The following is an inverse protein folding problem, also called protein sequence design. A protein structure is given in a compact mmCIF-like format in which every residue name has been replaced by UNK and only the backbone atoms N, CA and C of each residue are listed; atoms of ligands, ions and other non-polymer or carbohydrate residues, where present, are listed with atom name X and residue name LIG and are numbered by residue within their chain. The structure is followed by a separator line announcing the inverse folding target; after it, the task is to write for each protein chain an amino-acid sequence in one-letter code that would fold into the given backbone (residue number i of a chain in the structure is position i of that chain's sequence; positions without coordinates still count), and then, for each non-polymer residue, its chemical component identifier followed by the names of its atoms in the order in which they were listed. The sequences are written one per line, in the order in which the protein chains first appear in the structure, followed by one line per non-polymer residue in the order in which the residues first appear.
data_IF_386594617503
#
_entry.id   IF_386594617503
#
_cell.length_a   1.000
_cell.length_b   1.000
_cell.length_c   1.000
_cell.angle_alpha   90.00
_cell.angle_beta   90.00
_cell.angle_gamma   90.00
#
_symmetry.space_group_name_H-M   'P 1'
#
loop_
_entity.id
_entity.type
_entity.pdbx_description
1 polymer ?
#
# COMPACT_ATOMS: atom_id res chain seq x y z
N UNK A 1 -29.18 -0.73 9.09
CA UNK A 1 -28.05 0.13 9.65
C UNK A 1 -27.77 0.46 7.95
N UNK A 2 -27.29 1.71 7.71
CA UNK A 2 -26.45 1.96 6.38
C UNK A 2 -25.34 1.98 6.02
N UNK A 3 -24.72 1.68 5.14
CA UNK A 3 -23.05 1.24 4.80
C UNK A 3 -22.33 2.64 4.79
N UNK A 4 -22.82 3.42 5.37
CA UNK A 4 -22.70 4.99 4.62
C UNK A 4 -21.47 5.20 5.48
N UNK A 5 -21.06 5.11 6.62
CA UNK A 5 -19.51 5.64 7.50
C UNK A 5 -18.47 4.85 8.12
N UNK A 6 -18.35 4.38 6.94
CA UNK A 6 -16.81 3.59 7.21
C UNK A 6 -15.40 4.33 6.78
N UNK A 7 -15.06 4.96 7.35
CA UNK A 7 -13.85 5.87 7.51
C UNK A 7 -12.90 5.08 6.22
N UNK A 8 -12.65 5.85 4.87
CA UNK A 8 -12.06 5.40 4.07
C UNK A 8 -10.55 4.58 4.56
N UNK A 9 -10.33 3.29 4.22
CA UNK A 9 -9.32 2.68 5.32
C UNK A 9 -7.81 3.22 4.74
N UNK A 10 -7.34 3.25 6.14
CA UNK A 10 -5.74 4.03 6.44
C UNK A 10 -4.67 3.23 5.95
N UNK A 11 -4.17 3.08 4.46
CA UNK A 11 -3.05 2.71 4.44
C UNK A 11 -3.23 2.04 2.50
N UNK A 12 -2.70 1.01 2.41
CA UNK A 12 -2.66 0.62 0.89
C UNK A 12 -3.38 -0.42 0.93
N UNK A 13 -3.94 -0.67 0.14
CA UNK A 13 -4.93 -2.24 -0.71
C UNK A 13 -4.20 -2.77 -1.99
N UNK A 14 -4.27 -3.56 -1.71
CA UNK A 14 -3.75 -4.56 -3.17
C UNK A 14 -4.13 -5.56 -3.49
N UNK A 15 -4.30 -5.76 -4.13
CA UNK A 15 -4.88 -7.71 -4.44
C UNK A 15 -3.89 -8.50 -4.66
N UNK A 16 -4.13 -9.13 -4.61
CA UNK A 16 -2.80 -10.48 -4.59
C UNK A 16 -4.25 -11.90 -4.99
N UNK A 17 -3.17 -12.40 -6.06
CA UNK A 17 -3.81 -13.39 -6.66
C UNK A 17 -3.61 -14.92 -5.37
N UNK A 18 -4.51 -15.39 -5.90
CA UNK A 18 -4.37 -17.32 -5.03
C UNK A 18 -3.15 -17.97 -5.73
N UNK A 19 -2.87 -17.63 -7.01
CA UNK A 19 -1.65 -18.22 -7.26
C UNK A 19 -0.01 -17.65 -6.68
N UNK A 20 -0.22 -16.22 -6.45
CA UNK A 20 0.87 -15.73 -5.98
C UNK A 20 0.64 -16.00 -4.80
N UNK A 21 0.10 -16.11 -3.73
CA UNK A 21 0.06 -16.81 -2.46
C UNK A 21 1.10 -18.18 -2.26
N UNK A 22 0.43 -18.81 -3.52
CA UNK A 22 0.55 -20.32 -3.88
C UNK A 22 1.93 -20.62 -3.72
N UNK A 23 2.49 -19.49 -4.68
CA UNK A 23 4.28 -19.72 -4.92
C UNK A 23 4.65 -19.05 -3.62
N UNK A 24 4.53 -17.76 -3.43
CA UNK A 24 5.13 -17.98 -2.08
C UNK A 24 5.32 -18.06 -0.76
N UNK A 25 4.02 -19.34 -0.97
CA UNK A 25 3.98 -20.26 0.52
C UNK A 25 5.14 -21.18 0.02
N UNK A 26 5.34 -21.57 -1.17
CA UNK A 26 6.36 -22.50 -1.64
C UNK A 26 8.10 -22.18 -0.83
N UNK A 27 8.09 -21.17 -1.01
CA UNK A 27 9.38 -20.55 -0.40
C UNK A 27 9.60 -20.94 1.02
N UNK A 28 11.24 -21.29 0.97
CA UNK A 28 11.71 -21.57 2.46
C UNK A 28 12.08 -19.97 2.91
N UNK A 29 12.06 -20.05 4.30
CA UNK A 29 12.48 -18.62 4.73
C UNK A 29 13.59 -17.90 4.55
N UNK A 30 14.82 -18.92 4.01
CA UNK A 30 15.91 -17.79 3.82
C UNK A 30 15.43 -17.36 2.16
N UNK A 31 14.68 -18.08 1.32
CA UNK A 31 14.03 -17.85 0.06
C UNK A 31 13.10 -16.41 0.05
N UNK A 32 11.80 -16.18 1.60
CA UNK A 32 11.63 -15.08 1.55
C UNK A 32 12.53 -13.92 2.33
N UNK A 33 13.38 -14.14 3.21
CA UNK A 33 14.32 -13.20 3.55
C UNK A 33 14.76 -12.61 2.22
N UNK A 34 14.95 -13.62 1.39
CA UNK A 34 16.28 -12.60 0.01
C UNK A 34 15.00 -11.79 -1.02
N UNK A 35 13.79 -12.72 -0.63
CA UNK A 35 12.38 -11.93 -1.65
C UNK A 35 12.21 -10.24 -0.94
N UNK A 36 12.45 -10.16 0.50
CA UNK A 36 12.23 -9.29 1.30
C UNK A 36 13.26 -8.11 0.67
N UNK A 37 14.52 -8.73 1.06
CA UNK A 37 15.64 -7.75 0.81
C UNK A 37 15.61 -7.01 -0.32
N UNK A 38 15.91 -8.01 -1.10
CA UNK A 38 15.90 -7.43 -3.04
C UNK A 38 14.48 -6.74 -2.78
N UNK A 39 13.01 -6.80 -2.70
CA UNK A 39 12.09 -5.82 -2.33
C UNK A 39 12.30 -4.46 -2.15
N UNK A 40 12.91 -4.53 -0.67
CA UNK A 40 13.47 -3.44 -0.11
C UNK A 40 14.60 -2.63 -1.09
N UNK A 41 15.74 -3.31 -1.66
CA UNK A 41 16.19 -2.49 -2.68
C UNK A 41 16.15 -2.04 -3.67
N UNK A 42 15.10 -2.64 -4.47
CA UNK A 42 13.89 -1.94 -5.11
C UNK A 42 13.68 -0.61 -5.52
N UNK A 43 12.66 -1.15 -4.16
CA UNK A 43 11.44 0.13 -3.51
C UNK A 43 12.53 1.22 -3.06
N UNK A 44 13.83 1.39 -2.64
CA UNK A 44 14.46 2.74 -2.45
C UNK A 44 15.29 2.93 -4.15
N UNK A 45 15.66 2.34 -4.38
CA UNK A 45 16.01 2.83 -6.08
C UNK A 45 14.74 3.31 -6.74
N UNK A 46 14.21 3.02 -6.55
CA UNK A 46 12.55 3.27 -7.20
C UNK A 46 12.26 4.48 -6.56
N UNK A 47 11.98 5.10 -5.44
CA UNK A 47 11.62 5.98 -4.57
C UNK A 47 11.74 7.37 -5.60
N UNK A 48 10.71 7.60 -5.56
CA UNK A 48 10.36 9.24 -6.03
C UNK A 48 10.01 10.11 -5.15
N UNK A 49 10.44 11.49 -5.07
CA UNK A 49 10.18 12.59 -4.27
C UNK A 49 8.88 12.47 -3.71
N UNK A 50 7.88 11.83 -4.31
CA UNK A 50 5.95 12.16 -3.94
C UNK A 50 5.72 10.86 -3.59
N UNK A 51 6.77 9.21 -3.79
CA UNK A 51 6.33 8.42 -3.06
C UNK A 51 6.88 8.67 -1.88
N UNK A 52 8.47 9.04 -1.55
CA UNK A 52 9.08 9.04 -0.23
C UNK A 52 7.82 10.13 1.09
N UNK A 53 7.27 11.19 0.29
CA UNK A 53 6.38 12.00 1.10
C UNK A 53 5.07 11.49 1.41
N UNK A 54 4.60 10.63 0.55
CA UNK A 54 3.06 9.67 0.39
C UNK A 54 3.60 8.68 2.16
N UNK A 55 4.97 8.37 1.61
CA UNK A 55 5.39 6.93 2.83
C UNK A 55 5.55 8.03 4.31
N UNK A 56 6.05 9.19 4.22
CA UNK A 56 6.14 10.26 5.32
C UNK A 56 4.39 10.33 6.22
N UNK A 57 3.59 10.49 5.08
CA UNK A 57 2.60 10.99 5.49
C UNK A 57 1.80 9.70 6.07
N UNK A 58 2.12 8.46 6.13
CA UNK A 58 1.23 7.43 6.80
C UNK A 58 2.09 7.10 7.62
N UNK A 59 3.11 7.22 7.98
CA UNK A 59 3.98 6.94 9.37
C UNK A 59 3.33 8.39 10.01
N UNK A 60 2.95 9.17 9.99
CA UNK A 60 2.34 10.13 10.94
C UNK A 60 0.39 9.23 10.39
N UNK A 61 0.15 8.67 10.55
CA UNK A 61 -1.35 8.24 9.93
C UNK A 61 -2.07 9.33 9.08
N UNK A 62 -1.33 10.19 8.51
CA UNK A 62 -2.15 10.88 8.00
C UNK A 62 -2.65 10.21 6.21
N UNK A 63 -3.49 10.67 5.35
CA UNK A 63 -4.09 10.11 4.42
C UNK A 63 -3.04 10.33 3.14
N UNK A 64 -2.75 9.30 2.27
CA UNK A 64 -2.01 9.30 1.07
C UNK A 64 -2.81 9.56 0.12
N UNK A 65 -4.06 9.30 -0.10
CA UNK A 65 -5.26 9.97 -1.25
C UNK A 65 -5.24 11.59 -1.22
N UNK A 66 -4.90 12.00 -2.14
CA UNK A 66 -5.59 13.43 -2.22
C UNK A 66 -7.45 13.31 -2.68
N UNK A 67 -8.01 14.32 -2.03
CA UNK A 67 -9.36 13.94 -2.34
C UNK A 67 -9.44 14.16 -3.91
N UNK A 68 -10.23 13.38 -4.28
CA UNK A 68 -10.12 13.46 -6.21
C UNK A 68 -11.00 14.57 -6.27
N UNK A 69 -10.56 15.62 -7.07
CA UNK A 69 -11.01 16.84 -7.45
C UNK A 69 -11.72 16.57 -8.60
N UNK A 70 -12.97 16.58 -8.16
CA UNK A 70 -14.12 15.88 -8.79
C UNK A 70 -15.45 15.84 -7.73
N UNK A 71 -15.75 15.40 -6.38
CA UNK A 71 -16.48 15.39 -5.91
C UNK A 71 -17.27 16.63 -5.75
N UNK A 72 -18.51 17.38 -6.18
CA UNK A 72 -19.35 17.96 -5.95
C UNK A 72 -19.42 18.57 -4.43
N UNK A 73 -19.45 19.80 -3.74
CA UNK A 73 -19.83 19.74 -2.34
C UNK A 73 -21.19 19.34 -2.27
N UNK A 74 -21.41 17.64 -1.18
CA UNK A 74 -22.29 17.38 -0.56
C UNK A 74 -23.39 18.48 0.21
N UNK A 75 -24.39 19.20 -0.67
CA UNK A 75 -25.03 20.17 0.02
C UNK A 75 -25.96 19.23 0.86
#
# INVERSE_FOLDING_TARGET
MSDEERAPPKGYTYHVSTEQLRVFARLSYEQRFAWLESTRAFLVAAATPETIERVRRLRRGETVVEPHAGSPPTS
#
